data_IF_737869993492
#
_entry.id   IF_737869993492
#
_cell.length_a   1.000
_cell.length_b   1.000
_cell.length_c   1.000
_cell.angle_alpha   90.00
_cell.angle_beta   90.00
_cell.angle_gamma   90.00
#
_symmetry.space_group_name_H-M   'P 1'
#
loop_
_entity.id
_entity.type
_entity.pdbx_description
1 polymer ?
#
# COMPACT_ATOMS: atom_id res chain seq x y z
N UNK A 1 1.21 20.21 9.50
CA UNK A 1 1.32 20.17 8.14
C UNK A 1 0.97 18.89 7.67
N UNK A 2 -0.45 18.71 7.04
CA UNK A 2 -1.33 17.52 6.38
C UNK A 2 -0.68 17.57 4.87
N UNK A 3 -0.18 16.62 4.15
CA UNK A 3 -0.30 16.89 2.64
C UNK A 3 0.22 15.49 2.45
N UNK A 4 0.17 15.65 0.83
CA UNK A 4 0.61 13.55 0.23
C UNK A 4 1.99 13.57 0.92
N UNK A 5 1.65 12.09 1.29
CA UNK A 5 3.15 10.89 1.77
C UNK A 5 3.02 10.42 0.93
N UNK A 6 4.46 9.88 0.55
CA UNK A 6 5.04 8.65 -0.36
C UNK A 6 4.71 7.64 -0.47
N UNK A 7 3.91 7.13 0.65
CA UNK A 7 2.68 5.98 0.27
C UNK A 7 1.49 6.17 -0.29
N UNK A 8 1.20 7.16 -0.64
CA UNK A 8 -0.32 7.88 -0.51
C UNK A 8 0.16 8.01 -2.35
N UNK A 9 -0.95 7.12 -3.30
CA UNK A 9 -0.89 6.59 -4.39
C UNK A 9 -1.48 7.66 -5.36
N UNK A 10 -1.58 7.52 -6.61
CA UNK A 10 -1.82 8.87 -7.66
C UNK A 10 -3.33 8.89 -7.78
N UNK A 11 -3.65 7.91 -7.46
CA UNK A 11 -5.27 7.65 -7.70
C UNK A 11 -6.04 7.70 -6.16
N UNK A 12 -5.20 8.14 -5.25
CA UNK A 12 -5.88 8.00 -3.51
C UNK A 12 -6.42 9.03 -3.29
N UNK A 13 -7.58 8.95 -2.86
CA UNK A 13 -8.72 9.90 -2.23
C UNK A 13 -8.96 9.66 -1.27
N UNK A 14 -9.75 10.32 -0.27
CA UNK A 14 -10.38 10.14 1.25
C UNK A 14 -11.44 10.95 1.22
N UNK A 15 -12.37 9.64 1.84
CA UNK A 15 -13.49 9.74 2.27
C UNK A 15 -13.96 11.45 2.88
N UNK A 16 -14.04 12.53 3.14
CA UNK A 16 -14.15 13.06 4.37
C UNK A 16 -15.61 13.36 4.85
N UNK A 17 -15.90 13.75 6.39
CA UNK A 17 -17.12 14.63 6.51
C UNK A 17 -17.26 15.69 6.29
N UNK A 18 -16.64 16.40 5.26
CA UNK A 18 -17.47 17.52 4.66
C UNK A 18 -18.21 17.41 3.67
N UNK A 19 -19.65 17.73 3.74
CA UNK A 19 -20.71 18.24 3.02
C UNK A 19 -20.90 19.51 2.85
N UNK A 20 -21.33 19.63 1.19
CA UNK A 20 -21.48 20.81 0.79
C UNK A 20 -23.32 20.53 -0.25
N UNK A 21 -23.55 21.89 -0.44
CA UNK A 21 -24.31 21.73 -1.47
C UNK A 21 -24.00 22.74 -3.23
N UNK A 22 -24.26 21.75 -4.20
CA UNK A 22 -23.70 22.55 -5.11
C UNK A 22 -24.84 22.08 -6.78
N UNK A 23 -24.54 22.80 -7.58
CA UNK A 23 -25.53 23.17 -8.61
C UNK A 23 -25.03 21.53 -9.23
N UNK A 24 -26.04 20.59 -9.68
CA UNK A 24 -25.93 19.57 -10.96
C UNK A 24 -24.81 20.09 -12.35
N UNK A 25 -25.07 21.32 -12.29
CA UNK A 25 -24.30 22.02 -13.23
C UNK A 25 -22.37 21.90 -13.21
N UNK A 26 -21.81 22.02 -12.00
CA UNK A 26 -20.64 21.28 -11.59
C UNK A 26 -19.86 20.11 -12.18
N UNK A 27 -21.16 19.19 -12.38
CA UNK A 27 -20.46 17.95 -12.61
C UNK A 27 -19.94 17.62 -13.78
N UNK A 28 -18.67 17.36 -14.15
CA UNK A 28 -18.12 17.37 -15.40
C UNK A 28 -18.27 15.96 -15.70
N UNK A 29 -18.09 14.71 -14.93
CA UNK A 29 -17.97 13.43 -15.42
C UNK A 29 -18.75 12.17 -14.24
N UNK A 30 -18.39 11.22 -14.63
CA UNK A 30 -18.66 10.30 -13.24
C UNK A 30 -17.07 9.50 -13.44
N UNK A 31 -17.06 9.55 -12.60
CA UNK A 31 -15.71 8.33 -11.88
C UNK A 31 -16.03 7.27 -10.76
N UNK A 32 -15.93 6.31 -10.63
CA UNK A 32 -15.60 4.91 -9.81
C UNK A 32 -14.35 4.91 -8.83
N UNK A 33 -14.60 5.19 -7.31
CA UNK A 33 -14.02 5.12 -6.10
C UNK A 33 -14.17 3.88 -5.79
N UNK A 34 -12.97 3.08 -5.94
CA UNK A 34 -12.70 1.40 -5.56
C UNK A 34 -12.59 1.12 -4.59
N UNK A 35 -12.81 0.20 -3.45
CA UNK A 35 -12.01 -0.18 -2.59
C UNK A 35 -10.71 -0.43 -2.85
N UNK A 36 -9.86 -0.46 -1.88
CA UNK A 36 -8.19 -0.41 -2.09
C UNK A 36 -8.08 -1.81 -2.71
N UNK A 37 -8.75 -3.13 -1.98
CA UNK A 37 -8.60 -4.47 -2.21
C UNK A 37 -9.29 -4.71 -3.75
N UNK A 38 -10.19 -3.79 -4.41
CA UNK A 38 -10.54 -3.63 -5.56
C UNK A 38 -9.75 -2.94 -6.28
N UNK A 39 -9.09 -2.00 -6.19
CA UNK A 39 -8.51 -1.06 -6.77
C UNK A 39 -6.47 -1.85 -7.20
N UNK A 40 -6.13 -2.71 -6.54
CA UNK A 40 -5.27 -3.30 -6.57
C UNK A 40 -5.22 -4.81 -7.64
N UNK A 41 -6.43 -5.03 -7.63
CA UNK A 41 -6.60 -6.09 -8.90
C UNK A 41 -7.12 -5.67 -10.40
N UNK A 42 -7.03 -4.86 -10.49
CA UNK A 42 -7.80 -4.22 -12.14
C UNK A 42 -5.87 -4.51 -12.52
N UNK A 43 -6.78 -4.72 -13.67
CA UNK A 43 -5.42 -4.95 -15.12
C UNK A 43 -5.10 -3.73 -15.59
N UNK A 44 -5.81 -3.07 -15.55
CA UNK A 44 -5.27 -1.43 -16.00
C UNK A 44 -6.32 -0.42 -15.43
N UNK A 45 -5.57 0.66 -14.80
CA UNK A 45 -6.27 1.95 -14.19
C UNK A 45 -6.47 2.55 -15.12
N UNK A 46 -7.86 2.78 -15.44
CA UNK A 46 -8.12 4.25 -16.50
C UNK A 46 -8.18 5.46 -15.53
N UNK A 47 -8.38 6.62 -16.08
CA UNK A 47 -8.58 7.87 -15.79
C UNK A 47 -9.39 8.08 -14.99
N UNK A 48 -10.58 7.75 -14.87
CA UNK A 48 -11.40 7.65 -13.89
C UNK A 48 -11.91 6.47 -12.84
N UNK A 49 -10.57 5.70 -12.50
CA UNK A 49 -10.29 5.24 -11.01
C UNK A 49 -9.73 5.48 -10.44
N UNK A 50 -9.97 5.30 -9.43
CA UNK A 50 -10.00 6.22 -8.26
C UNK A 50 -9.67 4.92 -7.23
N UNK A 51 -9.19 5.28 -5.53
CA UNK A 51 -9.39 4.34 -4.94
C UNK A 51 -9.64 5.21 -3.60
N UNK A 52 -9.99 4.54 -2.37
CA UNK A 52 -10.39 5.12 -1.19
C UNK A 52 -10.05 3.77 -0.20
N UNK A 53 -9.21 3.96 1.00
CA UNK A 53 -8.85 3.25 1.93
C UNK A 53 -8.57 4.27 3.10
N UNK A 54 -9.04 5.51 3.52
CA UNK A 54 -8.88 6.18 4.77
C UNK A 54 -9.98 6.94 4.71
N UNK A 55 -11.12 7.08 5.79
CA UNK A 55 -11.95 8.45 6.22
C UNK A 55 -10.86 9.87 6.60
N UNK A 56 -11.42 10.74 6.55
CA UNK A 56 -10.72 12.02 7.07
C UNK A 56 -11.17 12.98 7.43
N UNK A 57 -11.31 13.29 8.66
CA UNK A 57 -11.76 14.23 9.48
C UNK A 57 -11.45 15.45 9.31
N UNK A 58 -12.14 16.97 8.24
CA UNK A 58 -11.64 17.79 8.02
C UNK A 58 -11.55 18.81 8.67
N UNK A 59 -12.03 19.10 10.35
CA UNK A 59 -12.26 19.66 11.42
C UNK A 59 -10.82 19.38 12.21
N UNK A 60 -10.10 18.27 12.23
CA UNK A 60 -9.32 17.75 12.66
C UNK A 60 -7.83 17.15 12.24
N UNK A 61 -8.29 16.91 10.95
CA UNK A 61 -6.95 16.36 10.24
C UNK A 61 -6.71 14.64 10.18
N UNK A 62 -7.62 14.02 11.17
CA UNK A 62 -7.53 13.15 11.55
C UNK A 62 -8.14 12.13 10.66
N UNK A 63 -7.26 10.57 10.46
CA UNK A 63 -7.64 9.60 9.89
C UNK A 63 -7.96 8.22 10.20
N UNK A 64 -9.00 7.96 9.70
CA UNK A 64 -9.69 6.31 9.85
C UNK A 64 -9.24 5.59 8.86
N UNK A 65 -8.66 4.18 8.97
CA UNK A 65 -8.44 4.01 10.24
C UNK A 65 -6.99 4.07 11.02
N UNK A 66 -6.72 4.65 12.32
CA UNK A 66 -5.85 4.89 12.52
C UNK A 66 -4.41 4.22 12.56
N UNK A 67 -4.68 2.68 12.22
CA UNK A 67 -3.74 1.65 12.61
C UNK A 67 -3.76 1.24 10.92
N UNK A 68 -2.94 1.17 10.22
CA UNK A 68 -2.03 0.55 8.66
C UNK A 68 -0.93 -0.35 8.65
N UNK A 69 -1.47 -1.27 8.14
CA UNK A 69 -0.32 -2.61 7.73
C UNK A 69 0.68 -1.97 7.17
N UNK A 70 1.63 -1.86 7.85
CA UNK A 70 2.67 -1.68 7.25
C UNK A 70 4.17 -2.53 6.45
N UNK A 71 5.09 -2.50 5.48
CA UNK A 71 5.58 -3.16 5.24
C UNK A 71 7.07 -2.71 4.88
N UNK A 72 8.21 -3.95 4.60
CA UNK A 72 9.43 -3.50 3.94
C UNK A 72 9.95 -2.98 5.46
N UNK A 73 11.43 -2.47 4.94
CA UNK A 73 12.57 -2.45 6.25
C UNK A 73 12.26 -1.29 6.50
N UNK A 74 11.78 0.13 5.10
CA UNK A 74 11.08 1.17 5.71
C UNK A 74 9.86 1.38 6.61
N UNK A 75 8.81 0.31 6.58
CA UNK A 75 7.91 0.27 7.65
C UNK A 75 6.83 1.45 7.11
N UNK A 76 6.34 1.41 5.85
CA UNK A 76 5.38 2.07 5.31
C UNK A 76 4.21 1.42 4.93
N UNK A 77 3.22 1.93 5.22
CA UNK A 77 1.93 1.17 4.27
C UNK A 77 2.21 1.35 2.88
N UNK A 78 1.30 0.50 2.03
CA UNK A 78 1.82 -0.24 0.51
C UNK A 78 1.19 0.58 -0.10
N UNK A 79 2.10 1.30 -1.30
CA UNK A 79 1.14 2.17 -2.17
C UNK A 79 1.37 1.18 -3.90
N UNK A 80 0.12 1.39 -3.84
CA UNK A 80 0.00 0.49 -5.19
C UNK A 80 0.28 1.11 -6.29
N UNK A 81 1.06 2.05 -6.62
CA UNK A 81 1.89 2.70 -7.86
C UNK A 81 3.54 2.16 -7.55
N UNK A 82 3.63 1.57 -6.66
CA UNK A 82 4.93 1.08 -5.60
C UNK A 82 5.11 -0.33 -6.32
N UNK A 83 6.07 -0.98 -7.04
CA UNK A 83 6.64 -2.30 -7.24
C UNK A 83 7.41 -2.88 -5.70
N UNK A 84 6.45 -4.36 -5.41
CA UNK A 84 6.97 -4.58 -4.56
C UNK A 84 7.40 -6.08 -4.73
N UNK A 85 8.57 -6.88 -4.41
CA UNK A 85 8.76 -8.25 -4.65
C UNK A 85 8.33 -8.75 -2.79
N UNK A 86 7.94 -10.47 -2.69
CA UNK A 86 7.69 -11.20 -1.75
C UNK A 86 8.84 -11.80 -1.65
N UNK A 87 9.44 -11.67 0.28
CA UNK A 87 10.37 -13.12 0.39
C UNK A 87 9.63 -13.97 0.16
N UNK A 88 10.38 -15.25 -0.02
CA UNK A 88 9.63 -16.83 0.02
C UNK A 88 9.84 -17.23 0.88
N UNK A 89 11.19 -17.22 2.58
CA UNK A 89 11.15 -16.88 3.58
C UNK A 89 9.98 -16.36 4.48
N UNK A 90 9.92 -15.38 4.68
CA UNK A 90 8.92 -14.47 5.29
C UNK A 90 7.97 -14.26 5.50
N UNK A 91 7.62 -14.12 4.10
CA UNK A 91 6.38 -14.03 3.35
C UNK A 91 5.93 -12.49 3.13
N UNK A 92 6.96 -11.53 3.61
CA UNK A 92 6.91 -9.74 3.77
C UNK A 92 6.89 -8.64 2.48
N UNK A 93 6.73 -8.16 2.31
CA UNK A 93 6.96 -7.42 0.80
C UNK A 93 7.85 -6.48 0.94
N UNK A 94 8.72 -5.97 -0.17
CA UNK A 94 9.92 -5.08 -0.29
C UNK A 94 10.28 -4.82 -1.36
N UNK A 95 10.56 -2.91 -0.96
CA UNK A 95 10.19 -2.48 -2.37
C UNK A 95 12.15 -2.50 -2.62
N UNK A 96 11.92 -2.79 -4.45
CA UNK A 96 13.67 -3.14 -4.74
C UNK A 96 14.42 -2.25 -4.57
N UNK A 97 14.02 -0.79 -4.10
CA UNK A 97 14.62 0.36 -3.93
C UNK A 97 15.52 -0.12 -2.50
N UNK A 98 14.58 -0.40 -1.38
CA UNK A 98 14.75 -0.61 -0.68
C UNK A 98 16.22 -1.94 -0.35
N UNK A 99 15.80 -2.42 -1.23
CA UNK A 99 16.95 -3.57 -1.08
C UNK A 99 18.42 -3.36 -2.29
N UNK A 100 18.34 -2.21 -2.52
CA UNK A 100 19.60 -1.63 -3.64
C UNK A 100 19.73 -2.99 -4.85
N UNK A 101 17.93 -3.47 -5.52
CA UNK A 101 17.73 -3.88 -6.56
C UNK A 101 17.13 -2.53 -7.66
N UNK A 102 17.56 -2.74 -8.81
CA UNK A 102 16.62 -2.01 -9.60
C UNK A 102 15.03 -2.76 -10.19
N UNK A 103 14.38 -2.51 -10.61
CA UNK A 103 12.89 -2.37 -10.88
C UNK A 103 13.19 -3.90 -11.91
N UNK A 104 14.25 -3.34 -12.90
CA UNK A 104 14.49 -4.59 -13.92
C UNK A 104 14.85 -5.99 -13.46
N UNK A 105 15.49 -5.86 -12.09
CA UNK A 105 16.24 -7.00 -11.81
C UNK A 105 14.99 -7.68 -11.06
N UNK A 106 13.92 -6.52 -10.33
CA UNK A 106 12.80 -7.06 -9.39
C UNK A 106 12.15 -7.71 -10.40
N UNK A 107 11.57 -7.27 -11.56
CA UNK A 107 11.11 -7.83 -12.28
C UNK A 107 11.00 -9.40 -13.33
N UNK A 108 13.10 -10.12 -12.69
CA UNK A 108 13.25 -11.02 -13.41
C UNK A 108 13.53 -12.14 -12.26
N UNK A 109 13.01 -11.74 -10.89
CA UNK A 109 13.23 -12.57 -9.61
C UNK A 109 11.98 -13.89 -9.70
N UNK A 110 12.21 -14.60 -9.60
CA UNK A 110 11.35 -15.48 -9.45
C UNK A 110 11.25 -16.40 -8.18
N UNK A 111 11.98 -16.32 -7.38
CA UNK A 111 13.09 -16.65 -6.23
C UNK A 111 12.88 -15.68 -5.34
N UNK A 112 12.67 -15.00 -4.15
CA UNK A 112 13.57 -14.06 -3.44
C UNK A 112 13.16 -13.60 -2.20
N UNK A 113 14.73 -14.02 -1.95
CA UNK A 113 14.80 -14.16 -0.02
C UNK A 113 15.39 -12.83 0.09
N UNK A 114 14.84 -12.27 1.40
CA UNK A 114 15.68 -11.27 1.83
C UNK A 114 16.96 -11.53 2.98
N UNK A 115 17.77 -10.14 2.89
CA UNK A 115 18.69 -9.87 3.64
C UNK A 115 19.20 -11.12 5.00
N UNK A 116 17.58 -10.91 5.45
CA UNK A 116 17.50 -11.46 7.12
C UNK A 116 17.64 -13.12 6.65
N UNK A 117 16.62 -13.39 5.56
CA UNK A 117 16.51 -14.78 5.29
C UNK A 117 17.63 -15.29 4.44
N UNK A 118 18.31 -15.17 3.86
CA UNK A 118 19.50 -15.12 2.91
C UNK A 118 20.85 -15.56 3.87
N UNK A 119 20.53 -14.98 5.29
CA UNK A 119 21.69 -15.29 6.14
C UNK A 119 21.63 -16.62 7.15
N UNK A 120 20.53 -17.24 6.72
CA UNK A 120 20.63 -17.88 7.86
C UNK A 120 20.49 -20.05 7.53
N UNK A 121 21.51 -20.10 6.90
CA UNK A 121 22.22 -21.49 6.57
C UNK A 121 22.61 -21.81 7.88
N UNK A 122 22.24 -21.56 8.88
CA UNK A 122 23.17 -22.65 9.66
C UNK A 122 21.67 -22.69 11.22
N UNK A 123 21.28 -23.38 11.15
CA UNK A 123 20.80 -24.22 11.91
C UNK A 123 19.86 -23.39 13.13
N UNK A 124 18.74 -24.21 13.12
CA UNK A 124 17.43 -24.72 14.02
C UNK A 124 16.29 -23.62 14.07
N UNK A 125 15.24 -23.60 13.26
CA UNK A 125 13.64 -23.88 13.60
C UNK A 125 13.51 -23.00 15.06
N UNK A 126 12.06 -22.26 14.94
CA UNK A 126 10.39 -22.90 15.23
C UNK A 126 9.87 -22.20 14.27
N UNK A 127 9.03 -23.07 14.09
CA UNK A 127 7.32 -22.80 13.30
C UNK A 127 6.53 -21.35 14.38
N UNK A 128 6.31 -20.69 13.67
CA UNK A 128 4.67 -20.53 14.22
C UNK A 128 3.94 -20.22 12.82
N UNK A 129 3.27 -21.36 12.22
CA UNK A 129 1.54 -21.79 11.59
C UNK A 129 0.99 -20.39 12.11
N UNK A 130 0.59 -19.00 12.34
CA UNK A 130 -0.09 -18.13 12.43
C UNK A 130 0.33 -16.93 11.17
N UNK A 131 -0.40 -17.12 9.96
CA UNK A 131 -0.51 -16.03 9.18
C UNK A 131 -1.71 -15.19 9.69
N UNK A 132 -1.48 -14.16 10.42
CA UNK A 132 -1.40 -12.81 10.52
C UNK A 132 -0.72 -12.12 11.67
N UNK A 133 -0.83 -10.46 11.42
CA UNK A 133 -0.78 -9.81 10.55
C UNK A 133 0.33 -8.79 10.21
N UNK A 134 0.83 -8.64 9.34
CA UNK A 134 1.58 -7.71 8.64
C UNK A 134 1.24 -6.34 9.48
N UNK A 135 3.15 -6.12 10.10
CA UNK A 135 3.24 -4.87 11.33
C UNK A 135 1.96 -4.14 11.58
N UNK A 136 1.70 -3.51 12.14
CA UNK A 136 0.61 -2.35 12.43
C UNK A 136 1.19 -1.38 13.07
N UNK A 137 1.09 -0.15 12.44
CA UNK A 137 1.31 1.18 13.06
C UNK A 137 0.17 2.56 12.97
N UNK A 138 0.62 3.15 13.62
CA UNK A 138 -0.59 4.01 14.34
C UNK A 138 0.27 5.58 13.73
#
# INVERSE_FOLDING_TARGET
MGGRRQFHGAKELFLSDHYDVQSAHTIEGKCIVHTFKNYTKLENVGAEDYFCRFEYKAATGGFTPDRVAVYCKCEMPYNPDDLMVQCDGCKDWFHPNCLRMSIEEAKKVENFLCSDCSSDDDGKHSHNSAVEPKRRKK
#
